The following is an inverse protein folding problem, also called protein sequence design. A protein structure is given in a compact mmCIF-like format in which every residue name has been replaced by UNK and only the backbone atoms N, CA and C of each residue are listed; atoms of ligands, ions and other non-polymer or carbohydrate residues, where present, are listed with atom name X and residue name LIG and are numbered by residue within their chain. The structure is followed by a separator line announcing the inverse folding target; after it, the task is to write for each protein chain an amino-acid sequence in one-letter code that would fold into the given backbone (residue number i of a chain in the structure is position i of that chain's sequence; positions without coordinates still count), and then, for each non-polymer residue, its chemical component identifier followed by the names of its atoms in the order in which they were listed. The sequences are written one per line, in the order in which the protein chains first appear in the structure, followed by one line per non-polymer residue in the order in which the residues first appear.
data_IF_255811792537
#
_entry.id   IF_255811792537
#
_cell.length_a   1.000
_cell.length_b   1.000
_cell.length_c   1.000
_cell.angle_alpha   90.00
_cell.angle_beta   90.00
_cell.angle_gamma   90.00
#
_symmetry.space_group_name_H-M   'P 1'
#
loop_
_entity.id
_entity.type
_entity.pdbx_description
1 polymer ?
#
# COMPACT_ATOMS: atom_id res chain seq x y z
N UNK A 1 -17.78 -27.83 21.80
CA UNK A 1 -15.78 -26.87 22.18
C UNK A 1 -16.12 -25.97 22.07
N UNK A 2 -15.84 -25.51 23.50
CA UNK A 2 -15.13 -23.67 23.23
C UNK A 2 -14.45 -22.88 22.19
N UNK A 3 -14.53 -21.65 21.77
CA UNK A 3 -13.69 -21.16 20.65
C UNK A 3 -13.48 -19.71 21.55
N UNK A 4 -12.45 -19.33 21.64
CA UNK A 4 -12.18 -18.15 21.81
C UNK A 4 -11.06 -17.14 21.06
N UNK A 5 -11.20 -16.42 20.84
CA UNK A 5 -10.28 -15.39 19.98
C UNK A 5 -9.33 -14.38 20.80
N UNK A 6 -8.16 -13.72 19.66
CA UNK A 6 -7.44 -12.60 21.01
C UNK A 6 -7.83 -11.52 20.26
N UNK A 7 -8.22 -10.16 21.11
CA UNK A 7 -8.59 -8.87 20.39
C UNK A 7 -6.78 -8.36 20.78
N UNK A 8 -6.94 -7.41 19.99
CA UNK A 8 -5.62 -6.84 20.14
C UNK A 8 -6.25 -5.34 19.52
N UNK A 9 -5.99 -4.28 20.92
CA UNK A 9 -6.06 -3.10 20.26
C UNK A 9 -4.72 -2.39 20.04
N UNK A 10 -4.60 -0.92 19.95
CA UNK A 10 -3.33 -0.32 19.24
C UNK A 10 -2.08 -0.35 19.89
N UNK A 11 -2.33 -0.21 21.33
CA UNK A 11 -1.26 -0.60 22.64
C UNK A 11 -0.48 -1.66 22.25
N UNK A 12 -1.65 -2.95 22.43
CA UNK A 12 -1.14 -4.67 22.31
C UNK A 12 -0.66 -4.39 20.46
N UNK A 13 -0.76 -3.98 19.47
CA UNK A 13 -0.12 -3.99 18.30
C UNK A 13 1.25 -3.67 18.48
N UNK A 14 1.34 -2.65 18.81
CA UNK A 14 2.50 -1.78 18.78
C UNK A 14 3.14 -2.81 20.08
N UNK A 15 3.13 -2.93 21.24
CA UNK A 15 3.68 -4.32 21.64
C UNK A 15 4.08 -5.40 21.36
N UNK A 16 3.34 -5.84 20.52
CA UNK A 16 3.53 -7.21 19.78
C UNK A 16 4.45 -6.33 18.10
N UNK A 17 4.92 -5.48 18.28
CA UNK A 17 5.80 -5.30 17.23
C UNK A 17 5.34 -4.70 15.71
N UNK A 18 3.81 -4.39 15.50
CA UNK A 18 3.42 -3.45 14.67
C UNK A 18 4.24 -2.65 13.68
N UNK A 19 5.32 -1.96 14.79
CA UNK A 19 6.18 -0.93 13.98
C UNK A 19 7.49 -1.40 13.54
N UNK A 20 7.62 -2.45 13.15
CA UNK A 20 9.03 -3.31 13.12
C UNK A 20 9.18 -3.11 11.71
N UNK A 21 9.91 -2.33 11.50
CA UNK A 21 10.15 -1.89 9.94
C UNK A 21 10.48 -2.94 8.80
N UNK A 22 11.81 -3.26 9.23
CA UNK A 22 12.17 -4.05 8.55
C UNK A 22 12.33 -5.74 8.62
N UNK A 23 10.73 -5.68 9.39
CA UNK A 23 10.11 -7.47 10.13
C UNK A 23 8.86 -7.34 8.79
N UNK A 24 8.21 -6.12 8.63
CA UNK A 24 7.54 -5.79 8.04
C UNK A 24 7.71 -5.76 6.43
N UNK A 25 8.91 -5.27 6.01
CA UNK A 25 9.53 -5.54 4.47
C UNK A 25 9.51 -7.22 4.40
N UNK A 26 10.11 -7.96 5.21
CA UNK A 26 10.39 -9.39 5.08
C UNK A 26 9.10 -10.12 5.07
N UNK A 27 7.73 -9.37 5.63
CA UNK A 27 6.76 -9.79 5.42
C UNK A 27 6.38 -9.80 4.29
N UNK A 28 6.29 -8.50 3.90
CA UNK A 28 5.94 -8.35 2.26
C UNK A 28 6.48 -9.23 1.03
N UNK A 29 8.09 -9.29 1.38
CA UNK A 29 8.69 -10.31 0.40
C UNK A 29 7.83 -11.68 0.11
N UNK A 30 8.00 -12.50 1.27
CA UNK A 30 7.43 -13.43 1.48
C UNK A 30 5.85 -13.72 0.68
N UNK A 31 5.19 -12.58 1.20
CA UNK A 31 3.84 -12.74 0.97
C UNK A 31 4.14 -12.36 -1.09
N UNK A 32 4.53 -11.94 -1.58
CA UNK A 32 4.42 -11.66 -3.09
C UNK A 32 5.34 -12.80 -3.38
N UNK A 33 6.36 -13.40 -2.42
CA UNK A 33 6.96 -14.84 -3.19
C UNK A 33 5.66 -15.73 -2.99
N UNK A 34 4.55 -15.87 -2.36
CA UNK A 34 3.60 -16.90 -2.45
C UNK A 34 2.64 -16.66 -3.36
N UNK A 35 2.32 -15.17 -3.27
CA UNK A 35 2.00 -14.49 -4.63
C UNK A 35 2.37 -15.64 -5.60
N UNK A 36 3.98 -15.31 -6.43
CA UNK A 36 4.25 -15.67 -7.35
C UNK A 36 4.28 -17.44 -7.43
N UNK A 37 4.21 -17.74 -6.84
CA UNK A 37 3.80 -19.22 -5.83
C UNK A 37 2.36 -19.99 -6.17
N UNK A 38 1.49 -18.76 -6.64
CA UNK A 38 0.31 -18.70 -6.35
C UNK A 38 -0.23 -19.29 -5.16
N UNK A 39 0.06 -19.23 -4.35
CA UNK A 39 -0.23 -19.50 -2.53
C UNK A 39 -0.62 -19.17 -2.26
N UNK A 40 -2.38 -18.25 -2.49
CA UNK A 40 -3.30 -17.24 -2.01
C UNK A 40 -4.18 -17.42 -2.71
N UNK A 41 -5.32 -16.55 -2.26
CA UNK A 41 -6.52 -16.13 -2.85
C UNK A 41 -7.10 -15.52 -2.54
N UNK A 42 -7.71 -14.53 -2.82
CA UNK A 42 -8.09 -12.91 -2.93
C UNK A 42 -9.61 -13.27 -3.06
N UNK A 43 -10.89 -12.25 -2.96
CA UNK A 43 -11.89 -12.25 -2.97
C UNK A 43 -12.79 -12.79 -4.54
N UNK A 44 -13.57 -12.53 -4.72
CA UNK A 44 -14.32 -12.65 -5.89
C UNK A 44 -14.46 -14.34 -6.75
N UNK A 45 -15.06 -14.43 -7.66
CA UNK A 45 -15.41 -15.81 -8.33
C UNK A 45 -14.02 -16.05 -9.12
N UNK A 46 -13.21 -14.84 -9.54
CA UNK A 46 -11.40 -15.30 -10.25
C UNK A 46 -10.77 -15.35 -8.87
N UNK A 47 -10.89 -15.04 -7.39
CA UNK A 47 -9.63 -15.05 -6.82
C UNK A 47 -8.85 -13.76 -6.53
N UNK A 48 -9.47 -12.85 -7.65
CA UNK A 48 -8.25 -11.28 -8.24
C UNK A 48 -9.09 -10.47 -7.48
N UNK A 49 -10.15 -10.24 -6.96
CA UNK A 49 -10.61 -9.20 -6.66
C UNK A 49 -10.57 -8.25 -5.15
N UNK A 50 -9.71 -7.03 -5.08
CA UNK A 50 -8.95 -6.49 -4.55
C UNK A 50 -10.05 -6.55 -3.08
N UNK A 51 -11.55 -6.04 -3.34
CA UNK A 51 -12.37 -6.02 -2.44
C UNK A 51 -13.72 -5.45 -3.08
N UNK A 52 -15.08 -5.32 -1.80
CA UNK A 52 -16.14 -4.87 -1.93
C UNK A 52 -16.44 -3.54 -1.32
N UNK A 53 -16.97 -2.98 -2.15
CA UNK A 53 -17.03 -1.91 -1.29
C UNK A 53 -18.89 -0.89 -1.11
N UNK A 54 -18.95 -0.55 -0.20
CA UNK A 54 -20.27 -0.07 -0.15
C UNK A 54 -19.79 1.46 -0.17
N UNK A 55 -20.73 1.90 -1.56
CA UNK A 55 -20.64 3.32 -1.88
C UNK A 55 -21.90 3.80 -1.54
N UNK A 56 -21.91 5.25 -1.29
CA UNK A 56 -23.42 6.01 -1.18
C UNK A 56 -23.81 6.85 -1.95
N UNK A 57 -24.56 6.66 -2.39
CA UNK A 57 -25.53 7.70 -3.32
C UNK A 57 -25.08 8.95 -3.14
N UNK A 58 -25.14 10.26 -4.03
CA UNK A 58 -25.05 11.31 -3.83
C UNK A 58 -26.66 11.81 -3.60
N UNK A 59 -27.49 11.40 -3.87
CA UNK A 59 -28.94 11.74 -3.31
C UNK A 59 -29.71 10.43 -3.19
N UNK A 60 -31.07 10.91 -1.89
CA UNK A 60 -32.14 10.00 -1.47
C UNK A 60 -33.02 10.14 -0.90
N UNK A 61 -34.36 9.84 -1.45
CA UNK A 61 -35.67 9.82 -1.16
C UNK A 61 -35.98 9.08 0.29
N UNK A 62 -35.22 9.02 1.26
CA UNK A 62 -34.87 8.23 2.23
C UNK A 62 -34.25 9.15 3.02
N UNK A 63 -35.31 9.68 3.85
CA UNK A 63 -34.60 10.91 5.28
C UNK A 63 -33.62 10.24 5.76
N UNK A 64 -32.99 11.09 6.53
CA UNK A 64 -32.08 10.27 6.80
C UNK A 64 -30.98 9.26 5.98
N UNK A 65 -30.94 8.91 5.05
CA UNK A 65 -30.22 7.84 4.72
C UNK A 65 -29.25 8.47 4.58
N UNK A 66 -27.92 7.97 5.12
CA UNK A 66 -26.33 7.98 4.37
C UNK A 66 -26.26 8.45 3.12
N UNK A 67 -25.62 9.68 2.91
CA UNK A 67 -25.19 10.05 1.50
C UNK A 67 -23.88 10.05 0.88
N UNK A 68 -23.18 10.28 0.06
CA UNK A 68 -21.70 10.53 -0.07
C UNK A 68 -22.05 12.10 -0.16
N UNK A 69 -21.34 12.51 1.11
CA UNK A 69 -21.64 13.95 1.32
C UNK A 69 -19.91 14.35 1.65
N UNK A 70 -19.18 13.82 1.01
CA UNK A 70 -17.65 13.90 0.59
C UNK A 70 -16.55 12.85 -0.17
N UNK A 71 -15.61 13.34 -0.67
CA UNK A 71 -14.72 12.24 -1.45
C UNK A 71 -13.73 11.29 -0.43
N UNK A 72 -14.30 10.08 -0.86
CA UNK A 72 -13.98 8.94 -0.25
C UNK A 72 -14.81 8.26 1.38
N UNK A 73 -16.32 8.43 0.88
CA UNK A 73 -17.02 7.87 1.93
C UNK A 73 -17.41 6.75 1.33
N UNK A 74 -17.05 5.66 2.01
CA UNK A 74 -17.31 4.40 1.50
C UNK A 74 -16.94 3.36 2.63
N UNK A 75 -17.24 2.14 2.70
CA UNK A 75 -17.17 0.94 3.91
C UNK A 75 -16.57 0.04 2.46
N UNK A 76 -15.48 -0.86 2.80
CA UNK A 76 -14.68 -2.16 2.44
C UNK A 76 -14.54 -2.99 3.04
N UNK A 77 -14.27 -4.30 2.58
CA UNK A 77 -14.59 -5.72 2.70
C UNK A 77 -13.28 -6.22 2.07
N UNK A 78 -11.94 -6.04 2.28
CA UNK A 78 -11.23 -7.54 1.66
C UNK A 78 -10.50 -8.81 2.34
N UNK A 79 -10.94 -9.75 1.82
CA UNK A 79 -10.67 -10.71 2.15
C UNK A 79 -9.87 -11.66 1.84
N UNK A 80 -9.22 -12.54 2.38
CA UNK A 80 -7.96 -13.32 1.45
C UNK A 80 -7.75 -14.27 2.28
N UNK A 81 -6.94 -15.37 1.43
CA UNK A 81 -6.14 -16.87 1.96
C UNK A 81 -4.53 -16.55 1.82
N UNK A 82 -3.96 -16.79 2.53
CA UNK A 82 -2.43 -16.96 2.46
C UNK A 82 -1.80 -18.02 3.30
N UNK A 83 -1.28 -18.76 2.03
CA UNK A 83 -0.63 -19.97 2.40
C UNK A 83 0.73 -19.96 2.96
N UNK A 84 1.69 -20.91 2.52
CA UNK A 84 2.90 -21.16 3.27
C UNK A 84 3.08 -21.10 4.46
N UNK A 85 4.08 -20.67 5.32
CA UNK A 85 3.95 -20.30 6.92
C UNK A 85 2.60 -19.60 7.55
N UNK A 86 2.21 -19.30 6.87
CA UNK A 86 1.05 -18.14 7.03
C UNK A 86 -0.18 -19.06 7.34
N UNK A 87 -0.60 -19.72 6.54
CA UNK A 87 -1.72 -20.74 6.62
C UNK A 87 -3.09 -19.88 7.09
N UNK A 88 -3.26 -18.62 6.67
CA UNK A 88 -4.50 -18.12 7.39
C UNK A 88 -5.48 -17.94 6.08
N UNK A 89 -6.58 -17.56 6.80
CA UNK A 89 -7.55 -16.57 6.01
C UNK A 89 -7.95 -15.61 7.35
N UNK A 90 -8.54 -14.23 6.52
CA UNK A 90 -8.94 -13.52 6.81
C UNK A 90 -9.40 -11.77 6.35
N UNK A 91 -9.95 -11.01 6.86
CA UNK A 91 -10.16 -10.00 6.43
C UNK A 91 -9.39 -8.80 6.75
N UNK A 92 -9.39 -7.54 5.73
CA UNK A 92 -9.59 -5.95 6.22
C UNK A 92 -10.79 -5.19 5.81
N UNK A 93 -11.34 -4.97 7.24
CA UNK A 93 -12.44 -4.24 6.78
C UNK A 93 -12.12 -2.70 7.48
N UNK A 94 -12.92 -1.58 6.57
CA UNK A 94 -12.44 -0.10 6.70
C UNK A 94 -13.77 0.01 6.54
N UNK A 95 -13.75 1.57 7.72
CA UNK A 95 -14.56 2.80 6.96
C UNK A 95 -13.71 3.87 6.94
N UNK A 96 -14.24 4.84 5.50
CA UNK A 96 -13.95 6.00 5.42
C UNK A 96 -14.52 7.27 5.02
N UNK A 97 -14.31 8.13 5.67
CA UNK A 97 -14.50 9.61 5.38
C UNK A 97 -13.78 10.78 5.70
N UNK A 98 -13.42 11.49 5.05
CA UNK A 98 -12.78 12.69 4.95
C UNK A 98 -13.54 13.55 5.80
N UNK A 99 -14.41 13.77 6.45
CA UNK A 99 -15.03 14.57 7.42
C UNK A 99 -14.28 13.80 8.60
N UNK A 100 -14.19 12.80 8.87
CA UNK A 100 -13.47 12.49 10.12
C UNK A 100 -12.25 13.34 10.80
N UNK A 101 -11.66 14.08 9.67
CA UNK A 101 -10.38 14.52 10.35
C UNK A 101 -11.25 16.34 11.24
N UNK A 102 -12.56 16.78 10.48
CA UNK A 102 -12.83 17.70 10.98
C UNK A 102 -13.35 17.33 12.66
N UNK A 103 -13.26 15.55 12.90
CA UNK A 103 -14.10 15.00 14.62
C UNK A 103 -12.93 14.88 14.67
N UNK A 104 -11.60 15.38 14.53
CA UNK A 104 -9.77 14.82 15.25
C UNK A 104 -10.03 13.27 15.29
N UNK A 105 -11.13 12.15 14.07
CA UNK A 105 -10.47 11.19 13.41
C UNK A 105 -9.72 10.87 12.77
N UNK A 106 -9.26 9.83 12.49
CA UNK A 106 -8.55 9.39 10.97
C UNK A 106 -9.54 9.38 10.16
N UNK A 107 -8.83 9.76 8.73
CA UNK A 107 -10.12 9.20 7.79
C UNK A 107 -10.68 8.12 7.92
N UNK A 108 -9.44 6.71 7.74
CA UNK A 108 -10.29 5.78 7.60
C UNK A 108 -9.87 4.78 9.42
N UNK A 109 -10.80 4.09 9.90
CA UNK A 109 -10.83 3.25 10.39
C UNK A 109 -10.67 1.92 10.82
N UNK A 110 -9.78 1.25 10.70
CA UNK A 110 -9.55 -0.22 10.58
C UNK A 110 -9.47 -1.02 11.29
N UNK A 111 -9.51 -2.48 10.65
CA UNK A 111 -9.81 -3.81 11.42
C UNK A 111 -9.19 -4.59 10.86
N UNK A 112 -8.97 -5.94 11.21
CA UNK A 112 -8.36 -7.01 10.78
C UNK A 112 -8.78 -8.11 11.34
N UNK A 113 -9.15 -9.19 11.20
CA UNK A 113 -9.87 -10.20 11.23
C UNK A 113 -9.00 -11.39 10.66
N UNK A 114 -8.51 -12.67 11.85
CA UNK A 114 -7.55 -13.49 11.11
C UNK A 114 -8.53 -14.85 11.38
N UNK A 115 -8.67 -16.01 10.75
CA UNK A 115 -9.33 -16.94 11.04
C UNK A 115 -8.37 -18.29 11.01
N UNK A 116 -8.54 -19.40 11.48
CA UNK A 116 -8.21 -20.74 11.22
C UNK A 116 -8.57 -21.23 9.82
N UNK A 117 -7.47 -21.71 8.81
CA UNK A 117 -8.52 -22.16 7.75
C UNK A 117 -9.59 -23.42 7.66
N UNK A 118 -8.66 -24.51 8.56
CA UNK A 118 -9.14 -25.82 8.27
C UNK A 118 -10.72 -25.76 9.00
N UNK A 119 -10.67 -24.38 10.29
CA UNK A 119 -11.99 -24.52 11.09
C UNK A 119 -13.13 -23.60 10.46
N UNK A 120 -12.42 -22.27 10.48
CA UNK A 120 -13.12 -20.99 9.93
C UNK A 120 -13.27 -20.32 11.17
N UNK A 121 -12.34 -20.82 12.44
CA UNK A 121 -12.62 -20.20 13.82
C UNK A 121 -11.31 -19.21 13.96
N UNK A 122 -12.29 -18.22 14.54
CA UNK A 122 -11.61 -16.93 14.56
C UNK A 122 -9.92 -16.82 15.38
N UNK A 123 -9.17 -16.94 14.96
CA UNK A 123 -7.81 -16.46 15.59
C UNK A 123 -7.73 -15.09 16.34
N UNK A 124 -7.90 -13.67 16.02
CA UNK A 124 -7.73 -12.43 16.24
C UNK A 124 -8.65 -11.43 15.49
N UNK A 125 -9.34 -10.32 16.32
CA UNK A 125 -9.34 -9.22 15.92
C UNK A 125 -8.79 -8.35 16.45
N UNK A 126 -8.40 -7.29 15.22
CA UNK A 126 -6.98 -6.33 15.47
C UNK A 126 -7.38 -5.17 14.90
N UNK A 127 -6.95 -3.80 15.58
CA UNK A 127 -6.83 -2.70 15.26
C UNK A 127 -5.84 -2.75 13.93
N UNK A 128 -6.29 -2.07 13.06
CA UNK A 128 -5.60 -2.19 12.17
C UNK A 128 -4.82 -0.99 10.92
N UNK A 129 -5.16 0.26 11.78
CA UNK A 129 -4.43 1.85 10.90
C UNK A 129 -2.86 1.73 11.17
N UNK A 130 -2.30 1.26 12.03
CA UNK A 130 -0.92 1.13 12.22
C UNK A 130 -0.57 -0.43 11.24
N UNK A 131 -1.08 -0.94 11.30
CA UNK A 131 -0.70 -2.50 10.49
C UNK A 131 -0.82 -1.98 8.86
N UNK A 132 -1.97 -1.15 8.49
CA UNK A 132 -1.97 -1.07 7.42
C UNK A 132 -1.02 0.34 6.95
N UNK A 133 -0.64 1.15 7.79
CA UNK A 133 0.40 1.93 7.11
C UNK A 133 1.47 1.13 6.97
N UNK A 134 1.95 0.36 7.77
CA UNK A 134 3.33 -0.23 7.86
C UNK A 134 3.36 -1.09 6.64
N UNK A 135 2.69 -2.01 6.33
CA UNK A 135 2.08 -2.54 4.98
C UNK A 135 2.85 -1.68 3.99
N UNK A 136 1.79 -0.95 3.67
CA UNK A 136 1.23 0.33 2.85
C UNK A 136 2.98 0.92 2.16
N UNK A 137 3.67 1.05 3.58
CA UNK A 137 5.05 1.84 3.76
C UNK A 137 6.09 0.81 2.79
N UNK A 138 5.91 -0.45 3.18
CA UNK A 138 6.61 -1.58 3.07
C UNK A 138 6.77 -2.26 1.65
N UNK A 139 5.57 -2.21 0.92
CA UNK A 139 5.30 -2.92 -0.20
C UNK A 139 6.42 -2.17 -1.13
N UNK A 140 6.57 -0.69 -1.27
CA UNK A 140 7.23 0.08 -2.11
C UNK A 140 8.92 -0.50 -2.11
N UNK A 141 9.50 -0.59 -0.71
CA UNK A 141 10.67 -0.94 -0.07
C UNK A 141 11.04 -1.86 -0.32
N UNK A 142 9.99 -3.09 0.00
CA UNK A 142 10.37 -4.26 -0.90
C UNK A 142 10.82 -4.55 -1.95
N UNK A 143 10.10 -3.92 -3.21
CA UNK A 143 10.23 -3.40 -4.69
C UNK A 143 11.56 -2.12 -4.87
N UNK A 144 11.74 -1.37 -4.18
CA UNK A 144 13.04 -0.60 -3.98
C UNK A 144 14.08 -1.67 -3.77
N UNK A 145 14.04 -2.92 -3.05
CA UNK A 145 15.35 -3.77 -3.35
C UNK A 145 15.95 -4.65 -4.03
N UNK A 146 14.37 -4.71 -4.88
CA UNK A 146 15.02 -5.41 -6.28
C UNK A 146 15.03 -4.35 -7.35
N UNK A 147 14.19 -3.37 -7.59
CA UNK A 147 14.39 -2.36 -8.74
C UNK A 147 14.88 -1.25 -8.30
N UNK A 148 15.43 -0.55 -7.04
CA UNK A 148 16.47 0.28 -7.15
C UNK A 148 18.02 0.07 -7.49
N UNK A 149 18.18 1.73 -7.54
CA UNK A 149 19.88 1.30 -7.81
C UNK A 149 20.36 0.94 -6.17
N UNK A 150 22.00 0.32 -6.42
CA UNK A 150 22.21 0.07 -5.51
C UNK A 150 23.00 1.07 -4.49
N UNK A 151 23.71 1.87 -5.64
CA UNK A 151 24.05 3.60 -5.01
C UNK A 151 23.19 4.48 -4.64
N UNK A 152 21.99 4.34 -4.72
CA UNK A 152 21.11 4.97 -4.38
C UNK A 152 20.92 6.16 -3.40
N UNK A 153 21.05 7.31 -3.92
CA UNK A 153 21.16 8.46 -1.99
C UNK A 153 20.23 9.38 -1.37
N UNK A 154 19.28 9.39 -2.93
CA UNK A 154 18.82 10.40 -2.74
C UNK A 154 17.22 9.99 -2.64
N UNK A 155 16.07 10.28 -1.72
CA UNK A 155 15.05 9.65 -1.63
C UNK A 155 13.65 11.05 -1.86
N UNK A 156 13.35 11.28 -2.84
CA UNK A 156 11.82 12.07 -2.84
C UNK A 156 10.42 11.49 -2.44
N UNK A 157 9.58 12.43 -1.10
CA UNK A 157 8.88 12.03 -0.68
C UNK A 157 7.80 13.15 -0.55
N UNK A 158 6.59 12.72 -1.68
CA UNK A 158 5.76 13.83 -2.29
C UNK A 158 4.51 13.17 -1.34
N UNK A 159 4.46 14.48 -0.34
CA UNK A 159 3.17 13.88 0.40
C UNK A 159 3.44 13.66 1.87
N UNK A 160 4.25 14.22 2.92
CA UNK A 160 4.96 13.56 3.87
C UNK A 160 3.81 13.42 5.20
N UNK A 161 2.66 12.57 5.05
CA UNK A 161 1.94 12.08 5.66
C UNK A 161 2.27 11.28 6.27
N UNK A 162 1.29 9.88 7.06
CA UNK A 162 1.39 8.53 7.64
C UNK A 162 2.56 7.90 6.79
N UNK A 163 2.12 7.40 5.41
CA UNK A 163 1.93 6.62 4.47
C UNK A 163 3.62 7.45 3.84
N UNK A 164 4.06 8.45 3.96
CA UNK A 164 5.11 8.78 3.52
C UNK A 164 5.82 8.27 4.57
N UNK A 165 5.87 8.69 5.65
CA UNK A 165 7.08 8.47 7.32
C UNK A 165 6.97 6.48 7.11
N UNK A 166 6.17 6.10 6.70
CA UNK A 166 6.14 4.04 6.50
C UNK A 166 7.20 4.17 5.46
N UNK A 167 6.76 4.76 4.32
CA UNK A 167 7.67 4.50 3.00
C UNK A 167 9.12 4.93 3.38
N UNK A 168 9.04 6.10 3.65
CA UNK A 168 10.36 6.67 3.98
C UNK A 168 11.20 5.66 4.95
N UNK A 169 11.13 5.37 5.96
CA UNK A 169 11.72 4.12 7.21
C UNK A 169 12.05 2.94 6.48
N UNK A 170 10.71 2.80 5.57
CA UNK A 170 11.32 1.37 4.80
C UNK A 170 12.09 1.53 3.66
N UNK A 171 12.36 2.36 2.79
CA UNK A 171 13.38 2.54 1.95
C UNK A 171 14.70 2.64 2.60
N UNK A 172 14.58 3.35 3.98
CA UNK A 172 15.96 3.48 4.70
C UNK A 172 16.50 1.96 5.19
N UNK A 173 15.49 1.29 5.55
CA UNK A 173 15.75 -0.13 6.06
C UNK A 173 16.35 -0.83 4.46
N UNK A 174 15.85 -0.72 3.71
CA UNK A 174 16.36 -1.53 2.01
C UNK A 174 17.78 -0.93 1.21
N UNK A 175 17.60 0.34 1.58
CA UNK A 175 18.48 1.09 0.49
C UNK A 175 19.79 2.19 1.54
N UNK A 176 20.70 1.00 2.05
CA UNK A 176 21.56 1.84 3.56
C UNK A 176 22.69 2.93 2.60
N UNK A 177 22.80 3.15 1.84
CA UNK A 177 23.02 4.24 0.73
C UNK A 177 22.47 5.77 1.40
N UNK A 178 20.57 5.93 1.57
CA UNK A 178 20.28 6.63 1.58
C UNK A 178 20.44 7.60 2.60
N UNK A 179 21.00 8.46 1.93
CA UNK A 179 21.37 9.83 3.53
C UNK A 179 20.88 11.20 3.47
N UNK A 180 20.18 11.37 2.49
CA UNK A 180 19.38 12.51 1.47
C UNK A 180 18.09 12.45 1.18
N UNK A 181 16.71 13.25 2.21
CA UNK A 181 15.68 13.22 1.80
C UNK A 181 15.33 14.50 1.35
N UNK A 182 14.11 14.47 -0.07
CA UNK A 182 13.11 15.67 -0.36
C UNK A 182 12.03 15.41 0.37
N UNK A 183 11.48 16.68 0.17
CA UNK A 183 10.32 16.57 0.83
C UNK A 183 9.45 17.72 0.03
N UNK A 184 8.05 17.40 -0.64
CA UNK A 184 7.60 18.00 -1.08
C UNK A 184 5.95 17.95 0.18
N UNK A 185 5.02 18.86 0.47
CA UNK A 185 4.54 18.86 1.35
C UNK A 185 3.39 20.37 0.95
N UNK A 186 2.22 20.02 1.66
CA UNK A 186 1.37 21.83 1.00
C UNK A 186 1.31 21.95 2.43
N UNK A 187 1.21 21.99 3.40
CA UNK A 187 1.51 22.44 4.98
C UNK A 187 2.14 22.54 5.97
N UNK A 188 3.10 23.25 6.49
CA UNK A 188 3.94 23.92 7.31
C UNK A 188 3.96 23.03 8.13
N UNK A 189 2.61 22.84 9.01
CA UNK A 189 2.27 21.82 9.67
C UNK A 189 2.63 19.70 9.75
N UNK A 190 2.46 19.56 8.79
CA UNK A 190 2.98 17.93 7.77
C UNK A 190 4.01 18.25 7.91
N UNK A 191 5.22 19.26 7.20
CA UNK A 191 6.42 19.65 7.04
C UNK A 191 7.46 19.08 8.20
N UNK A 192 7.14 20.19 9.26
CA UNK A 192 7.73 19.75 10.31
C UNK A 192 7.61 19.19 11.01
N UNK A 193 6.44 17.98 11.24
CA UNK A 193 6.58 17.04 12.06
C UNK A 193 6.51 15.96 11.13
N UNK A 194 7.25 15.81 9.83
CA UNK A 194 7.46 14.86 8.58
C UNK A 194 9.25 14.82 9.14
N UNK A 195 9.67 16.46 9.28
CA UNK A 195 10.96 16.67 9.29
C UNK A 195 11.64 15.75 11.16
N UNK A 196 10.93 16.34 11.97
CA UNK A 196 10.90 15.95 13.29
C UNK A 196 10.72 14.25 13.70
N UNK A 197 9.99 13.47 12.31
CA UNK A 197 9.96 12.20 12.16
C UNK A 197 11.37 11.40 12.15
N UNK A 198 12.02 12.42 11.25
CA UNK A 198 13.29 12.22 10.50
C UNK A 198 14.24 12.07 10.97
N UNK A 199 14.55 13.43 12.07
CA UNK A 199 15.63 13.61 13.16
C UNK A 199 16.01 12.66 14.31
N UNK A 200 14.20 12.00 14.29
CA UNK A 200 14.06 10.94 15.49
C UNK A 200 14.59 9.39 15.47
N UNK A 201 13.83 9.51 14.08
CA UNK A 201 13.69 7.30 14.04
C UNK A 201 14.99 7.43 12.96
N UNK A 202 15.24 8.15 12.36
CA UNK A 202 15.81 8.08 10.99
C UNK A 202 17.17 9.07 10.71
N UNK A 203 18.40 8.31 11.53
CA UNK A 203 19.54 8.96 12.11
C UNK A 203 21.07 9.01 10.82
N UNK A 204 20.24 7.95 9.93
CA UNK A 204 21.16 7.74 8.67
C UNK A 204 21.16 8.69 8.05
N UNK A 205 19.95 9.51 7.97
CA UNK A 205 19.61 10.38 6.66
C UNK A 205 20.50 11.95 7.32
N UNK A 206 20.81 12.43 6.93
CA UNK A 206 22.20 13.15 6.90
C UNK A 206 21.66 14.79 6.29
N UNK A 207 20.95 15.00 5.41
CA UNK A 207 20.61 16.41 4.71
C UNK A 207 18.74 15.69 4.63
N UNK A 208 18.04 16.97 5.40
CA UNK A 208 16.78 17.39 4.83
C UNK A 208 16.48 18.40 4.05
N UNK A 209 15.92 18.21 2.56
CA UNK A 209 15.55 19.43 1.63
C UNK A 209 14.18 19.51 1.59
N UNK A 210 13.01 20.41 2.43
CA UNK A 210 11.91 20.81 1.84
C UNK A 210 12.23 21.85 0.53
N UNK A 211 11.17 21.14 -0.47
CA UNK A 211 11.43 21.69 -1.41
C UNK A 211 9.79 22.69 -2.13
N UNK A 212 9.92 23.74 -2.71
CA UNK A 212 8.86 24.25 -3.31
C UNK A 212 7.40 24.14 -4.08
N UNK A 213 8.07 23.14 -5.44
CA UNK A 213 7.48 22.24 -6.07
C UNK A 213 7.81 20.83 -5.80
N UNK A 214 6.56 20.14 -7.13
CA UNK A 214 7.17 18.92 -6.73
C UNK A 214 8.74 18.45 -8.02
N UNK A 215 8.94 19.80 -9.02
CA UNK A 215 10.13 19.91 -10.28
C UNK A 215 11.23 19.45 -9.33
N UNK A 216 11.24 20.28 -8.17
CA UNK A 216 12.62 20.88 -6.93
C UNK A 216 12.60 19.42 -6.27
N UNK A 217 11.94 18.62 -6.17
CA UNK A 217 11.66 17.86 -5.14
C UNK A 217 11.98 16.44 -6.25
N UNK A 218 11.34 16.21 -7.58
CA UNK A 218 11.85 15.41 -7.85
C UNK A 218 13.16 15.26 -8.58
N UNK A 219 13.79 15.91 -9.31
CA UNK A 219 15.17 16.57 -9.62
C UNK A 219 16.32 16.31 -8.66
N UNK A 220 17.01 15.15 -9.93
CA UNK A 220 18.16 14.42 -9.02
C UNK A 220 17.72 13.57 -7.94
N UNK A 221 16.73 12.74 -7.89
CA UNK A 221 15.80 12.24 -7.12
C UNK A 221 16.51 10.81 -7.02
N UNK A 222 16.69 9.76 -6.70
CA UNK A 222 17.44 7.95 -7.35
C UNK A 222 16.16 7.36 -7.01
N UNK A 223 15.28 7.56 -5.60
CA UNK A 223 14.07 7.20 -5.35
C UNK A 223 12.58 8.65 -4.77
N UNK A 224 11.92 8.03 -6.22
CA UNK A 224 10.78 8.74 -6.21
C UNK A 224 9.51 8.69 -5.24
N UNK A 225 8.61 8.70 -4.61
CA UNK A 225 7.72 8.16 -3.86
C UNK A 225 5.90 9.25 -3.50
N UNK A 226 5.48 9.02 -4.45
CA UNK A 226 4.35 9.71 -3.90
C UNK A 226 3.21 9.24 -3.17
N UNK A 227 3.25 10.06 -2.45
CA UNK A 227 2.43 9.41 -1.07
C UNK A 227 0.96 10.40 -0.47
N UNK A 228 0.66 10.92 -1.70
CA UNK A 228 -0.44 12.25 -1.24
C UNK A 228 -1.85 11.68 -1.42
N UNK A 229 -2.83 12.61 -0.52
CA UNK A 229 -4.12 12.13 -0.64
C UNK A 229 -4.61 12.06 -2.20
N UNK A 230 -5.09 11.34 -2.52
CA UNK A 230 -5.95 11.29 -4.18
C UNK A 230 -7.11 12.19 -4.00
N UNK A 231 -7.39 12.94 -4.96
CA UNK A 231 -8.80 13.84 -4.80
C UNK A 231 -9.59 13.11 -6.17
N UNK A 232 -10.80 13.53 -6.19
CA UNK A 232 -12.14 12.90 -7.33
C UNK A 232 -11.91 13.56 -8.41
N UNK A 233 -10.64 14.39 -8.96
CA UNK A 233 -10.26 14.59 -10.20
C UNK A 233 -9.03 14.73 -10.45
N UNK A 234 -8.84 13.87 -11.39
CA UNK A 234 -7.66 13.87 -12.37
C UNK A 234 -6.53 14.92 -12.61
N UNK A 235 -7.02 16.14 -13.12
CA UNK A 235 -6.24 17.59 -13.12
C UNK A 235 -5.84 17.54 -11.99
N UNK A 236 -6.08 17.33 -10.44
CA UNK A 236 -5.84 17.83 -9.35
C UNK A 236 -4.26 16.96 -8.69
N UNK A 237 -4.08 15.98 -9.62
CA UNK A 237 -2.98 15.12 -9.08
C UNK A 237 -1.70 16.00 -9.71
N UNK A 238 -0.37 15.88 -8.98
CA UNK A 238 0.61 16.29 -9.22
C UNK A 238 1.31 15.73 -10.85
N UNK A 239 1.87 16.76 -11.46
CA UNK A 239 2.16 16.67 -12.74
C UNK A 239 3.77 16.65 -12.43
N UNK A 240 4.14 15.14 -13.37
CA UNK A 240 5.14 15.47 -13.50
C UNK A 240 6.07 15.36 -15.12
N UNK A 241 6.90 15.89 -15.74
CA UNK A 241 7.47 16.13 -16.88
C UNK A 241 8.62 14.80 -16.55
N UNK A 242 8.97 14.33 -17.43
CA UNK A 242 9.95 12.80 -17.78
C UNK A 242 11.14 13.68 -18.23
N UNK A 243 11.50 14.81 -18.10
CA UNK A 243 12.40 16.20 -18.43
C UNK A 243 13.19 16.04 -16.89
N UNK A 244 12.27 16.14 -15.92
CA UNK A 244 12.60 16.09 -14.14
C UNK A 244 13.42 15.21 -14.22
N UNK A 245 13.22 13.98 -14.60
CA UNK A 245 13.30 12.71 -13.80
C UNK A 245 15.03 12.08 -14.17
N UNK A 246 15.57 12.12 -13.19
CA UNK A 246 17.03 11.47 -13.25
C UNK A 246 17.54 9.75 -13.70
N UNK A 247 17.99 10.02 -14.82
CA UNK A 247 18.11 8.37 -15.28
C UNK A 247 18.47 7.60 -13.93
N UNK A 248 17.93 6.33 -14.31
CA UNK A 248 17.79 5.25 -13.45
C UNK A 248 17.27 5.53 -12.43
N UNK A 249 16.22 6.47 -11.79
CA UNK A 249 15.48 6.96 -10.86
C UNK A 249 14.70 5.60 -10.99
N UNK A 250 14.42 5.54 -9.78
CA UNK A 250 12.90 4.25 -9.28
C UNK A 250 11.50 4.95 -8.99
N UNK A 251 10.27 5.40 -9.43
CA UNK A 251 9.03 5.97 -9.12
C UNK A 251 8.34 4.94 -8.76
N UNK A 252 7.85 5.32 -7.46
CA UNK A 252 7.05 4.58 -6.76
C UNK A 252 5.54 5.38 -6.27
N UNK A 253 4.79 4.53 -6.92
CA UNK A 253 3.67 4.99 -7.08
C UNK A 253 2.55 4.07 -5.84
N UNK A 254 2.26 4.68 -4.75
CA UNK A 254 1.39 4.12 -3.93
C UNK A 254 0.21 4.88 -3.52
N UNK A 255 0.00 6.19 -4.61
CA UNK A 255 -0.59 7.33 -5.14
C UNK A 255 -0.61 7.82 -6.47
N UNK A 256 -1.40 8.43 -6.47
CA UNK A 256 -1.72 8.77 -8.42
C UNK A 256 -0.81 9.83 -8.29
N UNK A 257 0.01 10.20 -10.11
CA UNK A 257 -0.07 11.59 -10.58
C UNK A 257 -0.17 11.58 -12.01
N UNK A 258 0.24 12.57 -12.15
CA UNK A 258 0.12 12.12 -13.87
C UNK A 258 1.66 12.62 -15.04
N UNK A 259 1.41 11.61 -15.78
CA UNK A 259 2.88 11.89 -16.81
C UNK A 259 2.33 11.93 -17.44
N UNK A 260 3.07 12.08 -18.82
CA UNK A 260 3.19 12.26 -20.17
C UNK A 260 3.18 10.63 -20.86
N UNK A 261 2.12 10.23 -21.36
CA UNK A 261 1.77 9.02 -21.87
C UNK A 261 3.36 8.66 -22.81
N UNK A 262 4.04 9.05 -23.46
CA UNK A 262 5.62 8.56 -23.92
C UNK A 262 6.51 8.61 -23.33
N UNK A 263 6.23 9.49 -21.98
CA UNK A 263 7.67 9.59 -20.88
C UNK A 263 7.29 7.60 -19.97
N UNK A 264 5.98 7.43 -19.76
CA UNK A 264 5.43 6.29 -19.15
C UNK A 264 5.47 4.71 -19.98
N UNK A 265 5.57 5.20 -21.28
CA UNK A 265 5.53 4.21 -22.55
C UNK A 265 7.18 3.52 -22.60
N UNK A 266 8.05 5.10 -22.28
CA UNK A 266 9.69 4.91 -22.43
C UNK A 266 10.18 3.83 -21.07
N UNK A 267 9.31 3.67 -20.09
CA UNK A 267 10.02 3.57 -18.39
C UNK A 267 9.78 2.29 -18.87
N UNK A 268 10.38 1.12 -17.65
CA UNK A 268 9.61 0.17 -17.48
C UNK A 268 9.09 0.24 -16.17
N UNK A 269 7.54 -0.53 -16.89
CA UNK A 269 6.51 -0.56 -16.06
C UNK A 269 6.46 -2.20 -15.10
N UNK A 270 6.42 -1.62 -13.91
CA UNK A 270 6.25 -2.74 -12.93
C UNK A 270 5.11 -2.59 -11.82
N UNK A 271 4.36 -4.05 -11.88
CA UNK A 271 3.42 -3.99 -10.63
C UNK A 271 3.18 -4.80 -9.86
N UNK A 272 2.36 -4.37 -8.85
CA UNK A 272 2.37 -5.66 -7.25
C UNK A 272 1.77 -6.94 -8.10
N UNK A 273 0.23 -6.53 -8.67
CA UNK A 273 -0.28 -7.57 -9.49
C UNK A 273 -0.81 -7.48 -10.95
N UNK A 274 -0.58 -7.90 -12.06
CA UNK A 274 -1.24 -7.44 -13.22
C UNK A 274 -2.50 -7.86 -13.05
N UNK A 275 -2.95 -9.29 -12.39
CA UNK A 275 -4.75 -9.13 -12.55
C UNK A 275 -5.24 -8.49 -11.61
N UNK A 276 -4.55 -8.11 -10.59
CA UNK A 276 -5.39 -7.01 -10.01
C UNK A 276 -5.58 -6.08 -10.87
N UNK A 277 -5.11 -5.05 -12.05
CA UNK A 277 -5.25 -3.97 -12.62
C UNK A 277 -6.37 -4.60 -13.89
N UNK A 278 -6.53 -5.90 -14.16
CA UNK A 278 -7.32 -6.75 -15.49
C UNK A 278 -8.37 -6.44 -14.96
N UNK A 279 -8.65 -7.23 -13.59
CA UNK A 279 -9.83 -7.14 -13.11
C UNK A 279 -10.58 -5.46 -12.78
N UNK A 280 -9.98 -4.28 -12.17
CA UNK A 280 -10.31 -3.22 -12.56
C UNK A 280 -10.86 -2.80 -13.45
N UNK A 281 -9.91 -3.38 -15.13
CA UNK A 281 -10.01 -2.71 -16.48
C UNK A 281 -11.66 -3.23 -16.57
N UNK A 282 -12.07 -4.66 -16.22
CA UNK A 282 -13.36 -5.46 -16.49
C UNK A 282 -14.56 -4.31 -15.82
N UNK A 283 -14.10 -3.81 -14.43
CA UNK A 283 -15.25 -3.37 -13.66
C UNK A 283 -15.31 -2.33 -14.07
N UNK A 284 -14.78 -1.10 -14.64
CA UNK A 284 -14.87 0.03 -14.60
C UNK A 284 -13.96 0.18 -16.67
N UNK A 285 -15.55 1.00 -17.06
CA UNK A 285 -14.54 1.25 -18.16
C UNK A 285 -13.96 2.24 -18.12
N UNK A 286 -13.33 1.94 -19.84
CA UNK A 286 -12.03 3.03 -20.28
C UNK A 286 -12.58 4.44 -20.95
N UNK A 287 -11.54 5.56 -19.96
CA UNK A 287 -10.59 5.23 -19.64
C UNK A 287 -10.62 4.72 -17.72
N UNK A 288 -10.05 3.68 -17.69
CA UNK A 288 -10.22 3.12 -16.62
C UNK A 288 -9.28 4.28 -15.19
N UNK A 289 -8.26 4.92 -15.60
CA UNK A 289 -7.80 5.72 -14.59
C UNK A 289 -8.01 6.90 -13.86
N UNK A 290 -8.91 7.43 -14.30
CA UNK A 290 -9.64 8.53 -13.52
C UNK A 290 -10.91 7.75 -12.86
N UNK A 291 -10.97 6.56 -12.98
CA UNK A 291 -11.85 6.05 -12.40
C UNK A 291 -11.42 5.50 -10.83
N UNK A 292 -10.24 4.47 -11.27
CA UNK A 292 -9.91 3.83 -10.27
C UNK A 292 -7.51 4.50 -10.25
N UNK A 293 -7.93 5.74 -9.33
CA UNK A 293 -6.81 6.20 -9.73
C UNK A 293 -5.36 5.95 -9.02
N UNK A 294 -5.21 4.69 -9.08
CA UNK A 294 -3.91 4.12 -9.58
C UNK A 294 -3.26 4.18 -10.64
N UNK A 295 -1.97 4.33 -10.30
CA UNK A 295 -1.18 4.43 -11.86
C UNK A 295 -0.90 2.98 -12.50
N UNK A 296 -1.17 1.90 -12.41
CA UNK A 296 -1.02 0.40 -12.94
C UNK A 296 -2.61 0.50 -14.01
N UNK A 297 -3.07 1.03 -13.45
CA UNK A 297 -4.54 1.33 -14.56
C UNK A 297 -4.35 2.03 -15.66
N UNK A 298 -3.17 3.92 -15.43
CA UNK A 298 -2.84 4.02 -16.54
C UNK A 298 -2.16 3.46 -17.32
N UNK A 299 -1.79 1.87 -16.78
CA UNK A 299 -0.71 1.44 -17.73
C UNK A 299 -1.44 0.49 -18.66
N UNK A 300 -2.80 -0.10 -17.82
CA UNK A 300 -3.84 -0.74 -18.89
C UNK A 300 -4.40 0.37 -20.08
N UNK A 301 -4.95 1.76 -19.69
CA UNK A 301 -5.24 2.45 -20.45
C UNK A 301 -4.11 2.48 -21.68
N UNK A 302 -2.75 2.78 -21.56
CA UNK A 302 -1.63 2.69 -22.03
C UNK A 302 -1.99 1.63 -23.38
N UNK A 303 -1.81 0.72 -22.87
CA UNK A 303 -2.33 -1.08 -23.64
C UNK A 303 -3.17 -0.84 -24.76
N UNK A 304 -4.64 -0.33 -23.89
CA UNK A 304 -5.38 -0.06 -24.87
C UNK A 304 -5.44 0.87 -26.15
N UNK A 305 -4.63 1.79 -25.82
CA UNK A 305 -4.32 2.99 -26.61
C UNK A 305 -2.83 2.37 -27.45
N UNK A 306 -2.68 1.37 -27.64
CA UNK A 306 -1.84 0.07 -28.64
C UNK A 306 -0.67 1.29 -28.21
N UNK A 307 -0.15 2.12 -26.90
CA UNK A 307 1.22 2.42 -26.68
C UNK A 307 2.48 1.94 -26.04
N UNK A 308 1.65 0.29 -25.63
CA UNK A 308 3.19 -0.43 -24.90
C UNK A 308 1.91 -1.88 -24.95
N UNK A 309 2.91 -2.60 -25.21
CA UNK A 309 2.04 -4.22 -24.95
C UNK A 309 2.04 -4.63 -23.97
N UNK A 310 1.41 -5.87 -23.31
CA UNK A 310 0.93 -6.39 -22.87
C UNK A 310 2.51 -6.86 -21.47
N UNK A 311 2.93 -7.74 -22.92
CA UNK A 311 4.85 -7.78 -21.93
C UNK A 311 5.30 -6.72 -21.42
N UNK A 312 5.00 -5.69 -21.41
CA UNK A 312 5.67 -4.16 -21.11
C UNK A 312 5.22 -3.96 -19.44
N UNK A 313 4.39 -4.99 -19.10
CA UNK A 313 4.06 -4.73 -17.83
C UNK A 313 3.92 -5.62 -17.24
N UNK A 314 5.28 -5.70 -15.95
CA UNK A 314 6.05 -6.99 -15.25
C UNK A 314 5.42 -7.10 -14.16
N UNK A 315 4.91 -7.76 -13.68
CA UNK A 315 5.09 -7.96 -11.91
C UNK A 315 6.02 -7.89 -11.55
N UNK A 316 5.96 -7.66 -9.89
CA UNK A 316 7.48 -8.06 -9.38
C UNK A 316 7.19 -9.13 -8.92
N UNK A 317 6.20 -9.71 -9.16
CA UNK A 317 6.39 -11.52 -8.53
C UNK A 317 7.59 -12.03 -9.48
N UNK A 318 7.45 -11.91 -10.53
CA UNK A 318 8.49 -12.44 -11.49
C UNK A 318 9.73 -12.11 -11.64
N UNK A 319 10.24 -10.93 -11.07
CA UNK A 319 11.66 -10.53 -10.76
C UNK A 319 11.71 -10.95 -9.35
N UNK A 320 10.97 -11.12 -8.24
CA UNK A 320 11.36 -11.65 -6.89
C UNK A 320 11.68 -13.78 -7.25
N UNK A 321 10.61 -14.62 -8.19
CA UNK A 321 10.80 -15.35 -8.87
C UNK A 321 11.74 -15.65 -9.99
N UNK A 322 12.91 -14.82 -9.93
CA UNK A 322 13.91 -14.83 -11.07
C UNK A 322 13.47 -15.36 -12.68
N UNK A 323 12.10 -15.22 -12.92
CA UNK A 323 11.88 -14.86 -13.78
C UNK A 323 12.27 -14.25 -14.88
N UNK A 324 12.00 -12.93 -14.39
CA UNK A 324 12.59 -11.68 -15.31
C UNK A 324 13.69 -10.75 -14.52
N UNK A 325 14.59 -10.07 -14.78
CA UNK A 325 16.08 -9.44 -14.32
C UNK A 325 15.53 -8.71 -13.71
N UNK A 326 14.43 -8.15 -13.65
CA UNK A 326 14.27 -6.69 -13.41
C UNK A 326 15.14 -5.64 -13.31
N UNK A 327 15.76 -4.69 -13.19
CA UNK A 327 17.04 -3.68 -13.41
C UNK A 327 17.95 -4.34 -14.33
N UNK A 328 18.03 -3.77 -15.75
CA UNK A 328 18.70 -4.51 -17.09
C UNK A 328 20.22 -3.60 -16.55
N UNK A 329 19.86 -2.08 -16.55
CA UNK A 329 20.42 -1.15 -17.17
C UNK A 329 20.74 0.19 -15.66
N UNK A 330 21.50 0.80 -15.41
CA UNK A 330 21.52 1.73 -14.48
C UNK A 330 20.81 2.92 -15.41
N UNK A 331 20.81 2.98 -16.23
CA UNK A 331 20.22 4.08 -17.16
C UNK A 331 18.21 4.53 -17.29
N UNK A 332 17.65 3.06 -16.66
CA UNK A 332 16.51 2.60 -16.95
C UNK A 332 15.76 3.16 -16.19
N UNK A 333 14.86 4.18 -16.52
CA UNK A 333 14.04 4.55 -15.25
C UNK A 333 13.20 3.64 -14.42
N UNK A 334 12.35 3.32 -13.64
CA UNK A 334 11.58 2.07 -13.62
C UNK A 334 10.13 2.76 -12.81
N UNK A 335 9.21 2.84 -13.18
CA UNK A 335 8.10 2.95 -12.48
C UNK A 335 7.36 1.73 -12.24
N UNK A 336 6.59 1.67 -10.45
CA UNK A 336 6.05 0.40 -9.60
C UNK A 336 4.72 1.12 -9.39
N UNK A 337 3.87 0.48 -9.34
CA UNK A 337 1.98 0.58 -9.36
C UNK A 337 2.39 -0.01 -7.97
N UNK A 338 1.47 0.50 -7.38
CA UNK A 338 1.19 -0.22 -5.85
C UNK A 338 -0.08 0.01 -5.82
N UNK A 339 -0.86 -1.22 -6.26
CA UNK A 339 -2.32 -1.59 -5.95
C UNK A 339 -3.21 -1.68 -4.09
N UNK A 340 -2.22 -2.32 -3.72
CA UNK A 340 -2.32 -3.11 -2.51
C UNK A 340 -3.31 -4.12 -1.99
N UNK A 341 -3.18 -5.51 -1.78
CA UNK A 341 -3.81 -6.36 -1.50
C UNK A 341 -4.13 -7.20 -0.43
N UNK A 342 -5.29 -7.77 -0.12
CA UNK A 342 -5.81 -7.41 1.22
C UNK A 342 -5.20 -8.80 1.97
N UNK A 343 -3.87 -9.36 0.96
CA UNK A 343 -2.93 -10.62 1.81
C UNK A 343 -1.32 -9.89 2.45
N UNK A 344 -1.47 -8.53 1.90
CA UNK A 344 -0.32 -8.18 2.66
C UNK A 344 -0.73 -7.65 4.20
N UNK A 345 -2.11 -7.30 4.32
CA UNK A 345 -2.24 -6.94 6.16
C UNK A 345 -2.45 -8.44 6.26
N UNK A 346 -3.19 -9.62 5.57
CA UNK A 346 -3.27 -10.74 6.80
C UNK A 346 -1.45 -11.46 6.97
N UNK A 347 -0.64 -11.09 6.74
CA UNK A 347 0.59 -11.54 6.29
C UNK A 347 1.30 -10.93 7.49
N UNK A 348 1.28 -9.40 7.27
CA UNK A 348 1.96 -8.61 8.72
C UNK A 348 0.76 -9.49 9.99
N UNK A 349 -0.62 -8.70 9.80
CA UNK A 349 -1.42 -8.90 11.45
C UNK A 349 -1.47 -10.44 11.37
N UNK A 350 -1.04 -11.65 10.98
CA UNK A 350 -0.48 -12.88 11.30
C UNK A 350 1.00 -12.84 11.86
N UNK A 351 1.99 -11.80 11.44
CA UNK A 351 3.41 -12.02 11.98
C UNK A 351 2.98 -11.16 13.54
N UNK A 352 1.99 -10.30 13.29
CA UNK A 352 1.98 -9.25 14.96
C UNK A 352 1.33 -10.95 15.93
N UNK A 353 -0.15 -11.21 15.21
CA UNK A 353 -0.61 -12.27 16.10
C UNK A 353 -0.07 -13.22 16.54
N UNK A 354 0.82 -13.83 16.11
CA UNK A 354 1.90 -14.95 16.27
C UNK A 354 2.86 -14.60 17.66
N UNK A 355 3.62 -12.76 17.28
CA UNK A 355 3.87 -12.32 18.14
C UNK A 355 3.48 -12.26 19.62
N UNK A 356 2.08 -11.66 19.44
CA UNK A 356 1.21 -11.30 20.38
C UNK A 356 0.51 -12.34 21.28
N UNK A 357 1.07 -13.88 20.58
CA UNK A 357 0.66 -15.08 21.32
C UNK A 357 2.04 -15.54 22.09
N UNK A 358 3.07 -15.50 21.78
CA UNK A 358 4.36 -16.05 22.26
C UNK A 358 4.71 -15.19 23.29
N UNK A 359 4.22 -13.86 23.38
CA UNK A 359 4.52 -12.84 24.31
C UNK A 359 3.14 -12.93 25.46
N UNK A 360 2.20 -13.25 24.89
CA UNK A 360 0.76 -13.35 26.25
C UNK A 360 0.44 -11.53 26.07
N UNK A 361 0.15 -11.41 24.78
CA UNK A 361 -0.29 -9.83 24.83
C UNK A 361 -1.96 -10.31 24.30
N UNK A 362 -2.41 -9.02 24.69
CA UNK A 362 -4.45 -9.18 23.83
C UNK A 362 -5.25 -9.74 25.10
N UNK A 363 -6.26 -9.14 24.97
CA UNK A 363 -7.35 -9.81 25.64
C UNK A 363 -7.73 -10.81 24.91
N UNK A 364 -8.05 -12.35 25.90
CA UNK A 364 -8.55 -13.67 24.68
C UNK A 364 -10.73 -13.39 25.28
N UNK A 365 -11.13 -13.57 24.63
CA UNK A 365 -12.59 -13.14 24.28
C UNK A 365 -13.32 -14.70 24.18
N UNK A 366 -14.10 -15.13 24.90
CA UNK A 366 -15.13 -16.20 24.27
C UNK A 366 -15.80 -15.77 23.21
N UNK A 367 -15.89 -16.81 22.09
CA UNK A 367 -16.78 -16.68 20.90
C UNK A 367 -17.87 -17.61 21.64
N UNK A 368 -17.97 -18.44 22.46
CA UNK A 368 -18.60 -19.49 22.84
C UNK A 368 -18.39 -20.61 23.81
N UNK A 369 -18.50 -21.06 24.99
CA UNK A 369 -18.40 -21.77 25.50
C UNK A 369 -18.86 -23.16 24.72
N UNK A 370 -20.10 -23.60 24.28
CA UNK A 370 -20.73 -24.41 23.31
C UNK A 370 -21.63 -24.09 22.54
N UNK A 371 -21.91 -24.33 21.62
CA UNK A 371 -22.55 -23.64 20.28
C UNK A 371 -24.00 -23.99 20.63
N UNK A 372 -24.97 -23.11 20.56
CA UNK A 372 -26.42 -23.19 21.41
C UNK A 372 -27.61 -24.47 19.81
N UNK A 373 -27.29 -24.61 18.65
CA UNK A 373 -27.63 -25.10 17.63
C UNK A 373 -26.78 -25.89 16.80
N UNK A 374 -25.83 -26.45 17.30
CA UNK A 374 -25.04 -27.64 16.36
C UNK A 374 -24.96 -28.50 17.10
#
# INVERSE_FOLDING_TARGET
MSIDFLYLNEKDMIAAGVMDVAGCVEAMRETMSLFGKKDFLLGGPKADEHGLQINFPATSDIEGFPLDDGPDRRFNAMPAYLGGKYHIAGQKFYGSNNHNLQKGLPRSILMVTLNDVDTGAPLAYMSANLLSAMRTGAMPAMAASYLARKDSKVVSIIGPGVMGKTSLAAFVSVCPNLDTVKIKGRSQRSLDAFTRFIREELPQIKKIEICDSVEEAVKDSDIISFTTTVRDDVSSFPYISGDWIKKGALISMPSAARFDDDFLASCKLVVDNSKLYEAWEEEYPYPTYPQVQIIGTKFTDLKHDGKIEAEDIIDITDIIEKRHPGRTSDDEIIVYSVGGMPVEDIAWGGTVYRNAVKLGIGIKLPLWDKPEMA
#
